data_IF_652581589570
#
_entry.id   IF_652581589570
#
_cell.length_a   1.000
_cell.length_b   1.000
_cell.length_c   1.000
_cell.angle_alpha   90.00
_cell.angle_beta   90.00
_cell.angle_gamma   90.00
#
_symmetry.space_group_name_H-M   'P 1'
#
loop_
_entity.id
_entity.type
_entity.pdbx_description
1 polymer ?
#
# COMPACT_ATOMS: atom_id res chain seq x y z
N UNK A 1 29.43 7.71 14.94
CA UNK A 1 30.09 8.16 16.27
C UNK A 1 30.44 10.00 16.05
N UNK A 2 30.49 10.59 16.97
CA UNK A 2 30.75 12.35 16.53
C UNK A 2 32.79 12.29 16.16
N UNK A 3 32.66 12.90 15.22
CA UNK A 3 34.11 13.28 14.46
C UNK A 3 34.88 13.68 15.92
N UNK A 4 36.28 13.49 15.76
CA UNK A 4 37.25 14.09 16.70
C UNK A 4 38.06 14.68 15.76
N UNK A 5 38.62 15.83 16.52
CA UNK A 5 39.64 16.98 15.54
C UNK A 5 41.09 16.09 16.01
N UNK A 6 41.96 15.95 15.26
CA UNK A 6 43.26 15.43 15.36
C UNK A 6 44.32 16.86 16.18
N UNK A 7 45.54 16.52 16.66
CA UNK A 7 46.44 17.38 16.96
C UNK A 7 47.76 17.21 16.74
N UNK A 8 48.14 18.04 16.52
CA UNK A 8 49.31 18.19 15.97
C UNK A 8 50.77 19.07 16.72
N UNK A 9 51.46 18.77 16.97
CA UNK A 9 52.82 18.88 17.77
C UNK A 9 53.75 19.60 17.39
N UNK A 10 53.94 20.83 17.40
CA UNK A 10 55.06 21.71 16.34
C UNK A 10 56.26 21.99 17.70
N UNK A 11 57.28 21.36 17.82
CA UNK A 11 58.73 21.79 18.82
C UNK A 11 59.56 23.13 17.67
N UNK A 12 59.96 23.92 18.62
CA UNK A 12 60.72 25.37 18.06
C UNK A 12 61.43 24.87 18.88
N UNK A 13 63.04 25.81 18.57
CA UNK A 13 63.56 26.36 18.91
C UNK A 13 64.27 27.41 19.22
N UNK A 14 64.01 28.66 19.81
CA UNK A 14 64.18 30.21 19.82
C UNK A 14 65.04 30.45 20.66
N UNK A 15 65.92 31.35 19.81
CA UNK A 15 66.94 32.16 20.52
C UNK A 15 66.45 33.84 20.93
N UNK A 16 67.22 33.96 22.06
CA UNK A 16 67.15 35.53 22.98
C UNK A 16 68.52 36.18 22.60
N UNK A 17 68.61 37.28 22.86
CA UNK A 17 69.67 38.25 22.95
C UNK A 17 69.18 38.97 23.95
N UNK A 18 69.87 39.45 24.86
CA UNK A 18 69.49 40.42 26.24
C UNK A 18 68.43 40.43 25.99
N UNK A 19 67.51 39.48 26.20
CA UNK A 19 65.49 39.32 26.75
C UNK A 19 65.05 39.35 25.06
N UNK A 20 65.57 39.68 24.03
CA UNK A 20 64.55 39.96 23.21
C UNK A 20 64.59 38.54 22.01
N UNK A 21 63.49 38.19 21.67
CA UNK A 21 63.66 37.13 20.53
C UNK A 21 64.67 37.44 19.53
N UNK A 22 65.84 36.82 18.95
CA UNK A 22 66.09 36.93 18.02
C UNK A 22 65.93 36.37 16.57
N UNK A 23 65.38 35.29 17.25
CA UNK A 23 65.26 33.61 15.96
C UNK A 23 64.62 32.19 16.47
N UNK A 24 63.56 32.17 15.52
CA UNK A 24 62.83 30.48 15.94
C UNK A 24 63.32 29.63 14.86
N UNK A 25 63.64 28.89 14.95
CA UNK A 25 63.66 27.49 13.93
C UNK A 25 62.74 26.93 14.70
N UNK A 26 61.54 25.51 13.72
CA UNK A 26 60.96 24.63 13.97
C UNK A 26 62.47 23.28 13.85
N UNK A 27 62.08 22.56 15.05
CA UNK A 27 62.97 21.32 15.38
C UNK A 27 61.96 20.21 14.69
N UNK A 28 60.18 19.81 14.57
CA UNK A 28 59.70 18.88 14.90
C UNK A 28 58.11 19.85 14.59
N UNK A 29 57.52 18.14 13.88
CA UNK A 29 56.53 18.66 12.98
C UNK A 29 55.31 17.30 13.06
N UNK A 30 54.86 17.19 14.12
CA UNK A 30 54.24 15.60 14.53
C UNK A 30 52.64 15.25 14.38
N UNK A 31 52.15 14.47 13.65
CA UNK A 31 50.73 14.23 14.26
C UNK A 31 50.82 13.45 15.45
N UNK A 32 50.29 14.13 16.67
CA UNK A 32 50.43 13.29 17.92
C UNK A 32 49.29 12.81 18.08
N UNK A 33 47.90 13.14 17.47
CA UNK A 33 46.75 12.30 17.66
C UNK A 33 45.84 12.62 16.11
N UNK A 34 45.40 11.42 15.57
CA UNK A 34 45.35 11.43 14.07
C UNK A 34 43.49 12.33 14.31
N UNK A 35 43.11 12.78 13.49
CA UNK A 35 41.43 13.15 13.53
C UNK A 35 40.71 11.30 13.60
N UNK A 36 39.73 11.86 14.26
CA UNK A 36 38.48 10.80 13.78
C UNK A 36 37.46 11.05 13.03
N UNK A 37 37.06 10.39 12.14
CA UNK A 37 35.82 11.14 11.08
C UNK A 37 34.33 10.98 11.70
N UNK A 38 33.63 12.00 11.45
CA UNK A 38 32.08 11.99 11.68
C UNK A 38 31.53 11.09 10.71
N UNK A 39 31.03 9.85 10.69
CA UNK A 39 30.12 9.17 10.19
C UNK A 39 28.70 9.17 10.28
N UNK A 40 28.01 9.82 9.19
CA UNK A 40 26.88 10.30 9.30
C UNK A 40 26.14 9.46 7.98
N UNK A 41 25.49 8.91 8.54
CA UNK A 41 23.83 7.85 7.33
C UNK A 41 22.96 8.64 7.12
N UNK A 42 22.73 8.46 5.66
CA UNK A 42 21.42 9.02 4.83
C UNK A 42 20.62 8.43 4.80
N UNK A 43 19.61 8.34 5.25
CA UNK A 43 18.36 7.64 4.69
C UNK A 43 17.85 8.10 3.27
N UNK A 44 18.28 6.68 2.09
CA UNK A 44 18.00 6.44 1.09
C UNK A 44 16.65 6.00 0.78
N UNK A 45 15.81 5.50 1.22
CA UNK A 45 14.45 4.96 1.21
C UNK A 45 13.40 5.62 0.58
N UNK A 46 13.22 5.30 -0.49
CA UNK A 46 12.31 5.80 -1.24
C UNK A 46 10.88 5.69 -0.76
N UNK A 47 9.97 6.40 -0.05
CA UNK A 47 8.75 5.61 -0.12
C UNK A 47 7.47 6.18 -1.68
N UNK A 48 7.42 4.38 -1.75
CA UNK A 48 6.75 4.67 -2.74
C UNK A 48 4.90 4.48 -1.96
N UNK A 49 3.99 5.50 -3.26
CA UNK A 49 3.19 5.26 -2.62
C UNK A 49 2.22 4.08 -3.20
N UNK A 50 0.78 3.68 -2.84
CA UNK A 50 0.49 2.36 -2.84
C UNK A 50 -0.40 2.78 -4.22
N UNK A 51 0.05 1.36 -5.25
CA UNK A 51 -1.31 1.46 -6.20
C UNK A 51 -2.75 1.12 -5.91
N UNK A 52 -3.52 1.99 -6.20
CA UNK A 52 -4.77 1.32 -6.05
C UNK A 52 -5.83 1.69 -7.54
N UNK A 53 -6.10 0.51 -7.87
CA UNK A 53 -6.54 0.48 -8.97
C UNK A 53 -8.04 -0.48 -8.41
N UNK A 54 -9.14 0.04 -9.83
CA UNK A 54 -10.05 -0.45 -9.79
C UNK A 54 -10.67 -1.23 -10.91
N UNK A 55 -11.81 -2.48 -10.80
CA UNK A 55 -12.39 -3.49 -11.67
C UNK A 55 -13.89 -3.76 -11.47
N UNK A 56 -14.49 -4.23 -12.38
CA UNK A 56 -15.76 -4.80 -12.29
C UNK A 56 -16.29 -5.82 -12.51
N UNK A 57 -16.80 -6.68 -11.47
CA UNK A 57 -17.32 -7.66 -11.57
C UNK A 57 -18.83 -8.06 -11.56
N UNK A 58 -19.14 -9.24 -12.29
CA UNK A 58 -20.66 -9.00 -12.67
C UNK A 58 -20.60 -10.39 -11.33
N UNK A 59 -21.35 -10.57 -11.11
CA UNK A 59 -22.57 -11.89 -10.23
C UNK A 59 -23.69 -12.10 -10.65
N UNK A 60 -24.38 -13.15 -11.10
CA UNK A 60 -25.70 -13.82 -11.35
C UNK A 60 -26.36 -14.63 -10.33
N UNK A 61 -27.60 -14.47 -10.00
CA UNK A 61 -28.36 -15.31 -8.77
C UNK A 61 -29.73 -15.51 -9.50
N UNK A 62 -30.30 -16.84 -9.48
CA UNK A 62 -31.39 -17.10 -9.47
C UNK A 62 -32.55 -16.02 -8.83
N UNK A 63 -33.64 -15.92 -9.50
CA UNK A 63 -34.82 -15.55 -8.93
C UNK A 63 -36.41 -16.69 -9.21
N UNK A 64 -36.62 -17.32 -8.08
CA UNK A 64 -37.80 -17.86 -7.83
C UNK A 64 -38.93 -17.40 -8.69
N UNK A 65 -39.79 -18.45 -9.19
CA UNK A 65 -41.39 -18.20 -9.88
C UNK A 65 -42.34 -17.85 -8.63
N UNK A 66 -43.31 -17.66 -9.02
CA UNK A 66 -44.07 -17.75 -8.06
C UNK A 66 -45.35 -18.66 -8.81
N UNK A 67 -46.03 -19.21 -7.56
CA UNK A 67 -47.65 -19.96 -8.47
C UNK A 67 -48.84 -19.69 -8.14
N UNK A 68 -49.45 -19.56 -9.46
CA UNK A 68 -50.70 -19.48 -9.76
C UNK A 68 -51.97 -20.40 -9.41
N UNK A 69 -52.85 -20.66 -8.32
CA UNK A 69 -53.84 -21.53 -8.90
C UNK A 69 -55.12 -21.03 -9.38
N UNK A 70 -55.99 -21.63 -10.29
CA UNK A 70 -56.64 -21.00 -11.04
C UNK A 70 -57.88 -21.92 -11.35
N UNK A 71 -58.92 -21.69 -10.56
CA UNK A 71 -59.85 -23.22 -10.50
C UNK A 71 -60.31 -23.43 -11.80
N UNK A 72 -60.57 -24.73 -12.11
CA UNK A 72 -61.23 -25.14 -13.36
C UNK A 72 -62.65 -26.37 -12.98
N UNK A 73 -63.77 -25.81 -13.28
CA UNK A 73 -64.55 -26.93 -13.08
C UNK A 73 -64.25 -28.13 -14.09
N UNK A 74 -63.97 -27.99 -14.71
CA UNK A 74 -63.80 -29.56 -15.45
C UNK A 74 -62.53 -31.00 -14.90
N UNK A 75 -61.71 -30.04 -14.11
CA UNK A 75 -61.14 -31.09 -13.06
C UNK A 75 -61.99 -31.69 -11.72
N UNK A 76 -61.67 -32.71 -11.66
CA UNK A 76 -62.44 -33.85 -10.38
C UNK A 76 -62.00 -33.14 -9.30
N UNK A 77 -62.86 -32.57 -8.13
CA UNK A 77 -62.42 -32.18 -6.54
C UNK A 77 -61.51 -32.74 -6.40
N UNK A 78 -60.28 -31.84 -5.60
CA UNK A 78 -59.07 -32.06 -5.23
C UNK A 78 -57.74 -32.42 -5.90
N UNK A 79 -57.91 -32.65 -7.60
CA UNK A 79 -57.35 -32.83 -8.35
C UNK A 79 -55.94 -31.16 -9.18
N UNK A 80 -55.11 -31.64 -8.96
CA UNK A 80 -54.29 -30.56 -9.46
C UNK A 80 -53.45 -30.50 -10.43
N UNK A 81 -53.71 -30.02 -11.37
CA UNK A 81 -52.56 -29.89 -12.80
C UNK A 81 -51.78 -28.71 -13.08
N UNK A 82 -50.50 -29.24 -13.48
CA UNK A 82 -49.65 -27.68 -13.69
C UNK A 82 -50.61 -27.16 -15.37
N UNK A 83 -50.72 -26.03 -15.43
CA UNK A 83 -51.17 -25.58 -16.84
C UNK A 83 -49.65 -25.02 -17.51
N UNK A 84 -49.16 -24.31 -16.58
CA UNK A 84 -48.16 -23.81 -17.53
C UNK A 84 -46.49 -23.63 -16.32
N UNK A 85 -45.70 -24.54 -16.84
CA UNK A 85 -44.51 -24.58 -15.89
C UNK A 85 -43.63 -23.32 -15.40
N UNK A 86 -43.67 -23.49 -14.69
CA UNK A 86 -42.89 -21.99 -14.08
C UNK A 86 -41.21 -22.18 -14.34
N UNK A 87 -40.63 -20.74 -14.01
CA UNK A 87 -39.62 -20.83 -15.37
C UNK A 87 -38.65 -19.70 -14.25
N UNK A 88 -37.33 -19.81 -13.56
CA UNK A 88 -36.38 -19.07 -12.61
C UNK A 88 -36.55 -17.86 -13.39
N UNK A 89 -36.64 -16.91 -12.84
CA UNK A 89 -35.74 -15.68 -13.27
C UNK A 89 -34.15 -15.23 -13.42
N UNK A 90 -33.41 -14.52 -13.27
CA UNK A 90 -32.05 -14.16 -13.07
C UNK A 90 -32.07 -12.63 -12.83
N UNK A 91 -31.52 -12.48 -11.76
CA UNK A 91 -30.82 -10.95 -11.82
C UNK A 91 -28.93 -10.90 -11.53
N UNK A 92 -28.66 -9.94 -12.12
CA UNK A 92 -27.54 -9.55 -12.16
C UNK A 92 -27.19 -8.52 -11.73
N UNK A 93 -26.28 -8.61 -10.91
CA UNK A 93 -25.60 -7.83 -9.46
C UNK A 93 -24.29 -7.50 -10.29
N UNK A 94 -23.67 -6.09 -10.16
CA UNK A 94 -22.35 -5.63 -10.69
C UNK A 94 -21.82 -4.74 -9.43
N UNK A 95 -20.68 -5.41 -9.18
CA UNK A 95 -19.78 -4.38 -7.99
C UNK A 95 -18.65 -3.94 -8.61
N UNK A 96 -18.36 -2.74 -8.25
CA UNK A 96 -17.19 -2.06 -8.11
C UNK A 96 -15.70 -2.74 -7.17
N UNK A 97 -14.53 -3.40 -7.35
CA UNK A 97 -13.96 -3.54 -6.57
C UNK A 97 -12.49 -2.70 -6.47
N UNK A 98 -12.00 -3.01 -5.58
CA UNK A 98 -11.18 -1.79 -5.05
C UNK A 98 -9.64 -2.66 -4.51
N UNK A 99 -8.58 -2.51 -5.35
CA UNK A 99 -7.58 -3.17 -5.35
C UNK A 99 -6.21 -2.11 -4.52
N UNK A 100 -5.27 -2.37 -3.78
CA UNK A 100 -4.17 -1.40 -3.47
C UNK A 100 -3.19 -2.93 -3.46
N UNK A 101 -2.21 -2.40 -4.27
CA UNK A 101 -0.88 -3.51 -4.54
C UNK A 101 -1.47 -4.57 -4.62
N UNK A 102 -2.57 -5.04 -5.65
CA UNK A 102 -2.84 -6.01 -5.97
C UNK A 102 -4.26 -6.85 -5.29
N UNK A 103 -3.93 -6.50 -3.42
CA UNK A 103 -5.12 -6.76 -2.98
C UNK A 103 -6.26 -6.43 -3.21
N UNK A 104 -7.40 -7.15 -2.72
CA UNK A 104 -8.79 -6.14 -2.59
C UNK A 104 -9.12 -5.41 -1.27
N UNK A 105 -9.10 -4.69 -1.40
CA UNK A 105 -9.34 -3.78 -0.36
C UNK A 105 -10.75 -2.91 0.36
N UNK A 106 -11.64 -3.48 -0.93
CA UNK A 106 -12.95 -3.03 -0.89
C UNK A 106 -13.74 -3.62 -2.14
N UNK A 107 -15.48 -3.46 -1.55
CA UNK A 107 -16.31 -3.89 -2.43
C UNK A 107 -17.65 -2.95 -2.54
N UNK A 108 -18.11 -2.61 -3.23
CA UNK A 108 -19.48 -2.05 -3.70
C UNK A 108 -20.52 -2.48 -4.57
N UNK A 109 -21.54 -2.30 -3.99
CA UNK A 109 -22.60 -2.79 -5.23
C UNK A 109 -23.38 -1.85 -6.22
N UNK A 110 -22.76 -1.53 -7.36
CA UNK A 110 -23.20 -0.52 -8.47
C UNK A 110 -24.34 -0.82 -9.20
N UNK A 111 -24.94 -1.86 -8.95
CA UNK A 111 -25.87 -1.92 -9.42
C UNK A 111 -26.82 -3.64 -8.78
N UNK A 112 -28.19 -4.06 -9.21
CA UNK A 112 -28.77 -5.12 -8.86
C UNK A 112 -29.86 -4.83 -9.27
N UNK A 113 -30.28 -5.90 -10.88
CA UNK A 113 -31.10 -5.66 -11.48
C UNK A 113 -31.49 -7.06 -12.04
N UNK A 114 -32.94 -7.25 -12.10
CA UNK A 114 -33.85 -8.61 -12.81
C UNK A 114 -33.72 -8.56 -14.34
N UNK A 115 -32.79 -9.21 -15.07
CA UNK A 115 -32.03 -8.82 -16.06
C UNK A 115 -33.06 -10.41 -16.71
N UNK A 116 -33.52 -11.42 -16.56
CA UNK A 116 -34.96 -12.03 -16.54
C UNK A 116 -35.66 -12.05 -15.47
N UNK A 117 -36.96 -11.72 -16.17
CA UNK A 117 -38.55 -11.72 -14.93
C UNK A 117 -38.50 -13.35 -14.76
N UNK A 118 -39.00 -13.60 -13.68
CA UNK A 118 -39.44 -15.47 -13.50
C UNK A 118 -40.58 -15.28 -14.12
N UNK A 119 -41.08 -16.13 -14.47
CA UNK A 119 -42.68 -17.03 -15.16
C UNK A 119 -43.28 -18.04 -15.15
#
# INVERSE_FOLDING_TARGET
>A
TAGKKGVRTIVETVTYTDGVETGRVEKSNTITTPAVDEIVEVGTKKVVAPVVTTKEETKTEDVAFQTKEVTNPDLPEGSRRVKTAGQKGVRTIVETVTYTDGVETGRVEKSNTITTPAV
#
